data_IF_818605070115
#
_entry.id   IF_818605070115
#
_cell.length_a   1.000
_cell.length_b   1.000
_cell.length_c   1.000
_cell.angle_alpha   90.00
_cell.angle_beta   90.00
_cell.angle_gamma   90.00
#
_symmetry.space_group_name_H-M   'P 1'
#
loop_
_entity.id
_entity.type
_entity.pdbx_description
1 polymer ?
#
# COMPACT_ATOMS: atom_id res chain seq x y z
N UNK A 1 -14.65 0.03 -4.41
CA UNK A 1 -13.36 0.00 -3.13
C UNK A 1 -12.36 -1.05 -3.79
N UNK A 2 -12.83 -2.20 -4.02
CA UNK A 2 -11.55 -3.62 -4.56
C UNK A 2 -10.84 -2.85 -6.09
N UNK A 3 -11.48 -2.37 -6.67
CA UNK A 3 -10.55 -1.29 -7.93
C UNK A 3 -9.26 -0.28 -7.30
N UNK A 4 -9.75 0.39 -5.99
CA UNK A 4 -9.17 1.51 -5.47
C UNK A 4 -8.21 0.59 -4.88
N UNK A 5 -8.10 -0.28 -3.99
CA UNK A 5 -7.65 -0.70 -2.93
C UNK A 5 -6.10 -1.68 -3.85
N UNK A 6 -6.84 -2.51 -5.37
CA UNK A 6 -6.01 -2.57 -5.62
C UNK A 6 -4.61 -1.69 -6.90
N UNK A 7 -5.62 -1.42 -7.39
CA UNK A 7 -4.70 0.32 -7.75
C UNK A 7 -3.87 0.92 -6.54
N UNK A 8 -4.27 1.22 -5.74
CA UNK A 8 -3.41 1.29 -4.30
C UNK A 8 -2.02 0.36 -4.10
N UNK A 9 -2.28 -0.60 -3.75
CA UNK A 9 -1.03 -2.01 -3.88
C UNK A 9 -0.19 -2.04 -5.25
N UNK A 10 -0.94 -1.73 -5.92
CA UNK A 10 0.07 -1.63 -7.62
C UNK A 10 0.92 -0.48 -7.54
N UNK A 11 0.30 0.69 -6.99
CA UNK A 11 1.29 1.87 -6.65
C UNK A 11 2.38 1.55 -5.99
N UNK A 12 1.91 1.13 -5.13
CA UNK A 12 2.87 0.88 -3.74
C UNK A 12 3.94 -0.47 -4.01
N UNK A 13 3.74 -1.19 -4.98
CA UNK A 13 4.33 -1.95 -5.21
C UNK A 13 5.64 -1.47 -6.19
N UNK A 14 5.02 -0.96 -7.26
CA UNK A 14 6.22 0.16 -8.52
C UNK A 14 6.75 0.91 -7.47
N UNK A 15 6.32 1.77 -6.34
CA UNK A 15 7.23 2.69 -6.22
C UNK A 15 8.34 1.74 -5.11
N UNK A 16 8.22 0.63 -4.78
CA UNK A 16 8.79 -0.08 -3.63
C UNK A 16 10.31 -0.89 -4.89
N UNK A 17 9.36 -0.93 -6.11
CA UNK A 17 10.69 -1.45 -7.12
C UNK A 17 11.82 0.03 -7.65
N UNK A 18 10.90 0.95 -7.74
CA UNK A 18 11.95 2.41 -8.34
C UNK A 18 12.66 2.58 -6.92
N UNK A 19 12.06 2.33 -5.78
CA UNK A 19 13.51 2.90 -4.64
C UNK A 19 14.41 1.89 -4.07
N UNK A 20 14.02 0.66 -4.91
CA UNK A 20 15.25 -0.26 -4.69
C UNK A 20 15.89 -0.13 -6.17
N UNK A 21 15.69 0.48 -7.25
CA UNK A 21 16.30 0.78 -8.33
C UNK A 21 17.55 2.20 -7.84
N UNK A 22 16.72 2.93 -6.98
CA UNK A 22 17.63 4.90 -6.53
C UNK A 22 18.64 3.61 -5.35
N UNK A 23 17.77 3.05 -4.79
CA UNK A 23 19.25 2.16 -3.79
C UNK A 23 20.63 1.56 -4.69
N UNK A 24 20.03 1.13 -5.53
CA UNK A 24 21.19 0.26 -6.39
C UNK A 24 22.08 1.33 -6.61
N UNK A 25 21.44 2.63 -7.47
CA UNK A 25 22.23 3.67 -8.14
C UNK A 25 23.21 4.35 -6.97
N UNK A 26 22.96 4.40 -6.03
CA UNK A 26 23.22 5.40 -4.79
C UNK A 26 24.52 4.28 -4.49
N UNK A 27 24.15 3.24 -4.26
CA UNK A 27 25.33 2.01 -3.49
C UNK A 27 26.50 2.31 -4.57
N UNK A 28 26.26 2.05 -5.69
CA UNK A 28 27.22 2.44 -7.02
C UNK A 28 27.66 3.71 -7.21
N UNK A 29 27.54 4.75 -7.00
CA UNK A 29 27.74 6.27 -6.72
C UNK A 29 28.33 6.09 -5.35
N UNK A 30 27.91 6.02 -4.38
CA UNK A 30 28.88 6.19 -3.14
C UNK A 30 29.79 5.66 -2.69
N UNK A 31 30.04 4.24 -3.51
CA UNK A 31 30.66 3.47 -3.48
C UNK A 31 32.26 3.94 -3.72
N UNK A 32 32.52 4.98 -4.36
CA UNK A 32 33.62 5.69 -4.79
C UNK A 32 34.19 6.98 -4.20
N UNK A 33 32.85 7.50 -3.53
CA UNK A 33 33.33 8.33 -2.42
C UNK A 33 34.16 8.52 -1.10
N UNK A 34 35.23 8.81 -0.91
CA UNK A 34 35.88 8.95 0.50
C UNK A 34 35.94 10.16 0.83
N UNK A 35 36.19 10.29 2.48
CA UNK A 35 36.28 11.08 3.58
C UNK A 35 34.70 12.06 3.56
N UNK A 36 34.72 13.30 3.64
CA UNK A 36 33.62 14.46 3.70
C UNK A 36 32.51 14.19 3.46
N UNK A 37 32.90 13.74 1.53
CA UNK A 37 31.45 13.75 0.97
C UNK A 37 30.53 12.17 1.13
N UNK A 38 31.37 11.29 1.72
CA UNK A 38 30.58 9.77 2.00
C UNK A 38 29.65 10.57 3.74
N UNK A 39 30.55 10.70 4.74
CA UNK A 39 29.98 11.47 5.67
C UNK A 39 28.60 12.41 5.59
N UNK A 40 29.04 13.24 4.58
CA UNK A 40 27.92 14.28 4.64
C UNK A 40 26.69 13.57 3.85
N UNK A 41 26.47 12.93 2.72
CA UNK A 41 25.53 12.85 2.05
C UNK A 41 24.72 11.02 2.79
N UNK A 42 25.81 10.32 3.23
CA UNK A 42 25.24 8.91 4.10
C UNK A 42 24.12 9.13 4.77
N UNK A 43 24.43 10.86 5.83
CA UNK A 43 23.04 10.70 6.72
C UNK A 43 21.67 11.46 5.92
N UNK A 44 22.26 11.70 5.13
CA UNK A 44 20.88 12.36 4.23
C UNK A 44 20.07 11.75 3.80
N UNK A 45 21.07 10.43 2.99
CA UNK A 45 20.86 9.14 2.54
C UNK A 45 19.87 8.22 3.06
N UNK A 46 20.46 8.00 4.46
CA UNK A 46 19.79 7.05 5.34
C UNK A 46 18.31 7.66 5.70
N UNK A 47 18.03 8.68 6.17
CA UNK A 47 17.39 9.65 6.77
C UNK A 47 16.04 9.82 5.28
N UNK A 48 16.42 9.91 4.53
CA UNK A 48 15.71 9.28 3.09
C UNK A 48 15.20 8.29 2.70
N UNK A 49 15.86 7.75 2.73
CA UNK A 49 15.25 5.92 2.46
C UNK A 49 14.72 5.45 3.89
N UNK A 50 14.54 6.03 5.11
CA UNK A 50 13.99 5.78 6.17
C UNK A 50 12.21 6.20 5.89
N UNK A 51 12.79 7.39 5.57
CA UNK A 51 10.84 8.03 5.06
C UNK A 51 10.11 7.40 4.16
N UNK A 52 11.46 7.42 2.72
CA UNK A 52 10.56 6.71 1.71
C UNK A 52 10.22 4.72 1.91
N UNK A 53 11.02 4.44 2.37
CA UNK A 53 10.35 2.25 3.28
C UNK A 53 8.72 3.05 4.35
N UNK A 54 8.80 4.03 5.04
CA UNK A 54 7.36 4.97 5.92
C UNK A 54 6.84 4.74 4.64
N UNK A 55 6.39 5.74 3.45
CA UNK A 55 5.80 6.06 2.64
C UNK A 55 4.88 4.78 2.05
N UNK A 56 6.12 3.65 1.49
CA UNK A 56 5.45 2.65 0.78
C UNK A 56 4.79 1.25 1.82
N UNK A 57 5.32 1.79 3.20
CA UNK A 57 4.54 0.93 4.39
C UNK A 57 3.12 1.57 4.19
N UNK A 58 2.60 2.22 4.55
CA UNK A 58 1.53 2.96 4.65
C UNK A 58 0.86 3.00 3.81
N UNK A 59 1.36 3.26 2.72
CA UNK A 59 0.30 2.92 1.18
C UNK A 59 0.08 1.63 1.18
N UNK A 60 0.70 -0.04 1.45
CA UNK A 60 0.38 -1.02 1.72
C UNK A 60 -0.62 -1.52 2.58
N UNK A 61 -0.31 -0.58 4.08
CA UNK A 61 -1.25 -1.20 4.88
C UNK A 61 -2.79 -0.30 4.72
N UNK A 62 -2.71 0.66 4.12
CA UNK A 62 -3.96 1.80 3.35
C UNK A 62 -4.44 0.59 2.20
N UNK A 63 -3.91 -0.27 1.48
CA UNK A 63 -4.36 -0.85 0.78
C UNK A 63 -5.60 -2.03 1.40
N UNK A 64 -4.86 -2.87 2.23
CA UNK A 64 -5.02 -3.97 2.86
C UNK A 64 -6.16 -3.70 3.98
N UNK A 65 -6.27 -2.37 4.54
CA UNK A 65 -7.35 -1.37 5.29
C UNK A 65 -8.74 -1.43 3.88
N UNK A 66 -8.74 -0.97 2.86
CA UNK A 66 -9.44 -0.60 1.92
C UNK A 66 -10.13 -2.11 1.54
N UNK A 67 -9.36 -3.25 1.14
CA UNK A 67 -9.51 -4.62 0.68
C UNK A 67 -10.14 -5.05 1.37
N UNK A 68 -9.69 -5.52 3.47
CA UNK A 68 -10.82 -5.22 4.48
C UNK A 68 -12.09 -5.32 4.25
N UNK A 69 -12.27 -3.27 4.39
CA UNK A 69 -13.83 -3.36 4.18
C UNK A 69 -14.42 -3.17 3.03
N UNK A 70 -13.41 -3.48 1.56
CA UNK A 70 -14.13 -3.40 0.34
C UNK A 70 -15.05 -5.35 0.62
N UNK A 71 -14.55 -6.43 1.22
CA UNK A 71 -14.83 -7.53 1.89
C UNK A 71 -16.13 -7.78 2.88
N UNK A 72 -16.28 -6.68 3.76
CA UNK A 72 -17.26 -6.51 5.02
C UNK A 72 -18.43 -5.72 3.98
N UNK A 73 -18.15 -4.89 3.35
CA UNK A 73 -19.63 -4.16 2.82
C UNK A 73 -20.01 -5.22 1.48
N UNK A 74 -18.98 -5.90 0.93
CA UNK A 74 -19.83 -7.02 -0.10
C UNK A 74 -20.98 -8.30 0.98
N UNK A 75 -20.16 -8.66 2.11
CA UNK A 75 -20.76 -9.44 2.64
C UNK A 75 -21.77 -9.22 3.27
N UNK A 76 -21.69 -7.96 4.21
CA UNK A 76 -23.08 -7.23 4.75
C UNK A 76 -24.22 -7.09 3.82
N UNK A 77 -23.68 -6.55 2.24
CA UNK A 77 -24.99 -6.38 1.46
C UNK A 77 -25.24 -8.17 1.26
N UNK A 78 -24.54 -9.31 0.86
CA UNK A 78 -25.32 -10.38 1.04
C UNK A 78 -26.33 -10.78 1.65
N UNK A 79 -26.05 -10.87 2.63
CA UNK A 79 -26.84 -10.64 4.11
C UNK A 79 -28.14 -10.24 4.37
N UNK A 80 -27.85 -8.70 3.97
CA UNK A 80 -29.15 -8.14 3.84
C UNK A 80 -29.63 -8.57 2.68
N UNK A 81 -29.08 -8.85 1.84
CA UNK A 81 -30.36 -9.19 0.55
C UNK A 81 -30.97 -10.24 0.21
N UNK A 82 -30.33 -11.40 1.39
CA UNK A 82 -31.47 -12.70 2.21
C UNK A 82 -31.90 -12.20 2.63
N UNK A 83 -31.91 -11.73 3.61
CA UNK A 83 -32.76 -10.89 4.73
C UNK A 83 -34.31 -10.75 3.89
N UNK A 84 -33.71 -9.65 3.13
CA UNK A 84 -35.16 -9.08 2.30
C UNK A 84 -35.83 -10.06 1.55
N UNK A 85 -35.21 -10.82 1.21
CA UNK A 85 -35.98 -11.97 0.11
C UNK A 85 -36.71 -12.79 0.91
N UNK A 86 -36.13 -13.37 2.50
CA UNK A 86 -37.43 -14.00 3.06
C UNK A 86 -38.40 -12.87 4.09
N UNK A 87 -38.06 -12.35 3.97
CA UNK A 87 -39.28 -10.71 4.40
C UNK A 87 -40.61 -10.97 3.04
N UNK A 88 -39.71 -10.88 1.95
CA UNK A 88 -40.83 -10.93 0.80
C UNK A 88 -41.72 -11.95 0.25
N UNK A 89 -41.39 -13.19 1.35
CA UNK A 89 -41.97 -14.55 1.01
C UNK A 89 -43.01 -14.50 1.81
N UNK A 90 -43.35 -13.64 3.10
CA UNK A 90 -44.27 -13.34 4.12
C UNK A 90 -46.17 -13.79 3.28
N UNK A 91 -46.63 -14.63 3.26
CA UNK A 91 -48.29 -15.04 2.41
C UNK A 91 -48.86 -13.60 2.69
N UNK A 92 -49.76 -13.39 1.59
CA UNK A 92 -50.55 -12.52 1.68
C UNK A 92 -52.11 -13.10 1.72
N UNK A 93 -52.29 -13.10 2.89
CA UNK A 93 -53.63 -13.35 3.51
C UNK A 93 -54.14 -13.05 4.62
#
# INVERSE_FOLDING_TARGET
>A
MVKAAMGLATQAAELRAELDSIGREWDHLSGEWRGDAAASYGKIWSEWTTGAEEVVRVLHESSDLLQAAARAYAEQDRDSGQNISSVDVGPLW
#
